data_IF_799855366041
#
_entry.id   IF_799855366041
#
_cell.length_a   1.000
_cell.length_b   1.000
_cell.length_c   1.000
_cell.angle_alpha   90.00
_cell.angle_beta   90.00
_cell.angle_gamma   90.00
#
_symmetry.space_group_name_H-M   'P 1'
#
loop_
_entity.id
_entity.type
_entity.pdbx_description
1 polymer ?
#
# COMPACT_ATOMS: atom_id res chain seq x y z
N UNK A 1 -24.34 -36.69 15.41
CA UNK A 1 -22.96 -36.49 15.11
C UNK A 1 -23.00 -34.81 15.00
N UNK A 2 -22.40 -34.47 15.99
CA UNK A 2 -21.92 -33.11 16.03
C UNK A 2 -21.19 -33.02 17.55
N UNK A 3 -19.36 -33.34 17.50
CA UNK A 3 -19.26 -32.86 18.22
C UNK A 3 -17.45 -32.84 18.21
N UNK A 4 -16.98 -32.99 17.21
CA UNK A 4 -15.73 -33.55 16.67
C UNK A 4 -14.72 -32.62 16.15
N UNK A 5 -15.33 -31.35 16.14
CA UNK A 5 -14.20 -30.27 15.60
C UNK A 5 -13.77 -29.07 16.67
N UNK A 6 -14.02 -29.32 17.70
CA UNK A 6 -13.79 -28.39 18.63
C UNK A 6 -12.44 -28.83 19.51
N UNK A 7 -11.90 -29.73 19.30
CA UNK A 7 -10.83 -30.32 20.04
C UNK A 7 -9.35 -30.10 19.94
N UNK A 8 -9.41 -29.29 18.82
CA UNK A 8 -8.19 -29.58 17.96
C UNK A 8 -7.27 -28.24 18.51
N UNK A 9 -7.59 -27.48 19.35
CA UNK A 9 -6.96 -25.94 19.38
C UNK A 9 -5.79 -25.94 20.59
N UNK A 10 -5.65 -27.27 21.85
CA UNK A 10 -4.91 -26.72 23.14
C UNK A 10 -3.25 -27.61 22.41
N UNK A 11 -3.12 -28.77 21.46
CA UNK A 11 -2.09 -29.04 21.53
C UNK A 11 -1.19 -28.80 20.01
N UNK A 12 -0.06 -28.96 20.38
CA UNK A 12 1.10 -28.68 19.48
C UNK A 12 0.67 -29.34 18.45
N UNK A 13 0.72 -28.85 16.75
CA UNK A 13 0.52 -29.60 15.47
C UNK A 13 1.83 -29.50 14.14
N UNK A 14 1.88 -30.12 14.11
CA UNK A 14 2.84 -30.35 12.58
C UNK A 14 2.03 -30.64 11.90
N UNK A 15 2.11 -29.82 10.25
CA UNK A 15 1.42 -30.06 9.24
C UNK A 15 2.35 -29.42 8.04
N UNK A 16 2.84 -30.73 7.21
CA UNK A 16 2.99 -30.81 6.39
C UNK A 16 2.63 -29.76 5.21
N UNK A 17 3.55 -29.42 4.71
CA UNK A 17 3.07 -28.19 3.44
C UNK A 17 3.01 -29.20 2.16
N UNK A 18 1.80 -28.88 1.81
CA UNK A 18 1.16 -29.50 0.21
C UNK A 18 1.51 -28.59 -0.85
N UNK A 19 1.39 -29.51 -2.13
CA UNK A 19 1.71 -28.76 -3.16
C UNK A 19 1.24 -27.30 -3.46
N UNK A 20 0.15 -27.21 -2.88
CA UNK A 20 -1.18 -25.86 -3.46
C UNK A 20 -0.50 -24.88 -1.90
N UNK A 21 0.37 -25.03 -1.72
CA UNK A 21 0.53 -24.48 -0.16
C UNK A 21 2.35 -23.73 -0.66
N UNK A 22 2.86 -24.41 -1.39
CA UNK A 22 4.15 -24.39 -2.01
C UNK A 22 4.76 -22.81 -1.93
N UNK A 23 5.69 -21.91 -2.26
CA UNK A 23 5.78 -20.89 -2.56
C UNK A 23 4.93 -19.89 -2.04
N UNK A 24 4.47 -20.01 -0.48
CA UNK A 24 3.68 -19.09 -0.01
C UNK A 24 4.40 -18.69 1.26
N UNK A 25 4.22 -17.63 1.74
CA UNK A 25 5.38 -16.63 2.62
C UNK A 25 4.45 -17.40 4.23
N UNK A 26 5.30 -18.16 5.03
CA UNK A 26 4.72 -18.40 5.85
C UNK A 26 4.05 -17.92 6.91
N UNK A 27 4.27 -16.07 6.80
CA UNK A 27 3.10 -15.34 7.31
C UNK A 27 1.73 -15.48 7.20
N UNK A 28 1.77 -15.42 5.76
CA UNK A 28 0.55 -15.53 4.85
C UNK A 28 -0.50 -16.73 4.96
N UNK A 29 0.63 -18.02 4.70
CA UNK A 29 0.23 -19.24 5.22
C UNK A 29 -0.42 -19.52 6.56
N UNK A 30 -0.28 -18.83 7.68
CA UNK A 30 -0.65 -18.66 8.92
C UNK A 30 -1.91 -17.60 8.90
N UNK A 31 -2.22 -16.56 8.28
CA UNK A 31 -3.23 -16.31 8.11
C UNK A 31 -4.22 -16.45 7.22
N UNK A 32 -4.34 -17.57 6.35
CA UNK A 32 -5.12 -17.91 5.49
C UNK A 32 -5.18 -19.03 6.58
N UNK A 33 -4.97 -19.73 7.51
CA UNK A 33 -5.28 -20.62 7.92
C UNK A 33 -6.19 -20.50 9.28
N UNK A 34 -5.70 -19.69 10.04
CA UNK A 34 -5.76 -18.99 11.58
C UNK A 34 -6.50 -17.27 11.32
N UNK A 35 -7.01 -16.97 10.52
CA UNK A 35 -7.33 -15.93 10.15
C UNK A 35 -7.61 -15.12 11.52
N UNK A 36 -8.19 -15.03 12.47
CA UNK A 36 -7.99 -15.05 13.63
C UNK A 36 -6.20 -14.25 14.53
N UNK A 37 -5.21 -14.69 14.08
CA UNK A 37 -3.87 -14.21 14.56
C UNK A 37 -3.96 -13.22 13.42
N UNK A 38 -3.16 -11.66 14.10
CA UNK A 38 -2.80 -10.70 13.94
C UNK A 38 -1.65 -10.70 13.26
N UNK A 39 -0.56 -9.98 12.42
CA UNK A 39 0.65 -10.49 12.13
C UNK A 39 1.57 -9.93 13.26
N UNK A 40 1.08 -9.14 14.11
CA UNK A 40 1.87 -9.25 15.35
C UNK A 40 2.33 -10.68 16.66
N UNK A 41 1.08 -10.80 16.62
CA UNK A 41 1.04 -12.13 17.15
C UNK A 41 1.94 -13.19 16.45
N UNK A 42 1.58 -13.41 14.89
CA UNK A 42 2.40 -14.25 14.23
C UNK A 42 3.71 -13.79 14.27
N UNK A 43 4.37 -12.68 14.40
CA UNK A 43 5.92 -12.32 14.51
C UNK A 43 6.11 -12.86 15.68
N UNK A 44 5.44 -12.18 17.00
CA UNK A 44 5.91 -12.64 18.10
C UNK A 44 5.89 -14.33 18.34
N UNK A 45 5.37 -14.94 18.08
CA UNK A 45 5.45 -16.37 17.72
C UNK A 45 6.70 -16.84 17.15
N UNK A 46 6.77 -16.65 15.96
CA UNK A 46 8.21 -16.79 15.17
C UNK A 46 9.69 -16.36 16.24
N UNK A 47 9.65 -14.91 16.55
CA UNK A 47 10.23 -14.46 17.66
C UNK A 47 10.93 -15.05 18.56
N UNK A 48 9.65 -16.14 19.60
CA UNK A 48 9.89 -16.37 20.58
C UNK A 48 10.54 -18.05 19.90
N UNK A 49 10.23 -18.36 19.17
CA UNK A 49 10.40 -19.83 18.04
C UNK A 49 9.19 -21.13 18.41
N UNK A 50 8.12 -20.58 19.13
CA UNK A 50 7.56 -21.25 18.94
C UNK A 50 6.48 -21.98 17.55
N UNK A 51 6.69 -21.10 16.75
CA UNK A 51 6.63 -21.32 15.16
C UNK A 51 7.84 -22.12 14.70
N UNK A 52 7.94 -22.94 14.14
CA UNK A 52 9.14 -23.68 13.42
C UNK A 52 8.99 -24.39 12.09
N UNK A 53 9.60 -23.89 10.97
CA UNK A 53 9.44 -24.94 10.06
C UNK A 53 10.95 -26.14 9.62
N UNK A 54 10.63 -27.57 10.09
CA UNK A 54 10.99 -28.46 9.98
C UNK A 54 12.67 -28.26 11.33
N UNK A 55 11.84 -27.75 12.33
CA UNK A 55 12.82 -28.39 13.81
C UNK A 55 13.23 -26.76 14.12
N UNK A 56 13.44 -25.73 12.93
CA UNK A 56 14.34 -24.66 12.72
C UNK A 56 13.74 -23.48 13.22
N UNK A 57 14.10 -22.18 13.47
CA UNK A 57 13.53 -21.16 13.23
C UNK A 57 13.58 -20.39 12.12
N UNK A 58 12.34 -19.61 11.50
CA UNK A 58 12.32 -18.50 10.73
C UNK A 58 12.09 -17.53 10.41
N UNK A 59 12.14 -16.41 9.09
CA UNK A 59 11.84 -15.21 9.92
C UNK A 59 9.84 -15.35 8.76
N UNK A 60 9.33 -14.31 9.52
CA UNK A 60 7.97 -14.03 8.73
C UNK A 60 7.97 -14.47 7.03
N UNK A 61 8.96 -14.26 6.53
CA UNK A 61 8.75 -13.98 4.89
C UNK A 61 9.26 -15.09 4.28
N UNK A 62 9.75 -16.81 5.06
CA UNK A 62 10.01 -18.02 4.93
C UNK A 62 9.12 -18.23 3.71
N UNK A 63 9.85 -18.82 2.60
CA UNK A 63 8.68 -19.28 1.48
C UNK A 63 8.58 -20.64 1.75
N UNK A 64 7.52 -21.38 2.16
CA UNK A 64 7.23 -22.42 2.22
C UNK A 64 7.23 -23.63 1.02
N UNK A 65 8.03 -24.94 1.39
CA UNK A 65 8.33 -26.28 0.08
C UNK A 65 7.61 -26.89 0.64
N UNK A 66 7.22 -27.82 -0.55
CA UNK A 66 5.96 -29.17 -0.67
C UNK A 66 7.19 -30.08 0.52
N UNK A 67 6.58 -30.58 1.42
CA UNK A 67 7.27 -32.06 2.05
C UNK A 67 8.04 -31.11 3.77
N UNK A 68 7.78 -29.81 3.68
CA UNK A 68 8.61 -29.46 4.69
C UNK A 68 7.48 -29.23 6.02
N UNK A 69 7.78 -29.31 7.15
CA UNK A 69 6.51 -29.77 8.10
C UNK A 69 6.71 -28.57 9.48
N UNK A 70 5.59 -27.83 9.34
CA UNK A 70 5.52 -26.53 10.20
C UNK A 70 5.02 -26.78 11.24
N UNK A 71 5.60 -26.70 12.57
CA UNK A 71 5.44 -26.66 14.14
C UNK A 71 4.26 -25.55 13.97
N UNK A 72 2.98 -25.79 14.34
CA UNK A 72 2.13 -24.80 15.38
C UNK A 72 1.89 -25.10 16.70
N UNK A 73 2.34 -23.53 17.38
CA UNK A 73 1.98 -24.22 18.67
C UNK A 73 0.17 -23.96 18.79
N UNK A 74 0.11 -24.32 20.22
CA UNK A 74 -1.19 -24.23 20.74
C UNK A 74 -1.86 -22.32 20.36
N UNK A 75 -2.73 -22.56 19.45
CA UNK A 75 -3.55 -21.77 18.89
C UNK A 75 -5.03 -21.40 20.11
N UNK A 76 -5.06 -20.41 20.54
CA UNK A 76 -6.69 -19.73 21.34
C UNK A 76 -7.45 -19.78 20.42
N UNK A 77 -8.64 -21.05 21.01
CA UNK A 77 -10.15 -20.70 20.11
C UNK A 77 -10.26 -19.39 19.44
N UNK A 78 -10.88 -19.40 18.64
CA UNK A 78 -11.80 -18.01 17.56
C UNK A 78 -12.57 -17.37 18.76
N UNK A 79 -13.39 -18.09 19.74
CA UNK A 79 -14.19 -17.63 20.88
C UNK A 79 -13.62 -16.59 21.89
N UNK A 80 -12.57 -17.08 21.97
CA UNK A 80 -11.70 -16.00 23.11
C UNK A 80 -10.83 -15.25 22.57
N UNK A 81 -10.55 -14.66 21.53
CA UNK A 81 -10.35 -13.78 20.33
C UNK A 81 -11.17 -13.15 19.66
N UNK A 82 -12.81 -13.45 19.52
CA UNK A 82 -13.79 -12.84 19.00
C UNK A 82 -14.16 -11.77 20.54
N UNK A 83 -14.37 -12.27 21.73
CA UNK A 83 -15.14 -11.30 22.62
C UNK A 83 -13.66 -10.13 23.00
N UNK A 84 -12.46 -10.27 22.52
CA UNK A 84 -11.61 -9.48 22.50
C UNK A 84 -11.69 -8.55 21.43
N UNK A 85 -12.37 -8.20 19.94
CA UNK A 85 -12.09 -7.58 18.92
C UNK A 85 -13.61 -7.88 18.38
N UNK A 86 -14.94 -7.34 19.09
CA UNK A 86 -15.80 -6.87 18.51
C UNK A 86 -14.99 -5.84 17.86
N UNK A 87 -14.23 -5.72 16.95
CA UNK A 87 -14.59 -4.60 15.78
C UNK A 87 -15.86 -4.88 14.92
N UNK A 88 -17.09 -4.89 15.57
CA UNK A 88 -17.79 -4.72 14.29
C UNK A 88 -17.62 -4.40 12.98
N UNK A 89 -17.54 -4.11 12.46
CA UNK A 89 -17.15 -3.91 10.49
C UNK A 89 -18.54 -3.45 10.83
N UNK A 90 -19.22 -2.38 11.25
CA UNK A 90 -20.92 -1.93 10.61
C UNK A 90 -20.96 -2.53 8.98
N UNK A 91 -21.66 -3.75 9.13
CA UNK A 91 -21.80 -4.60 7.97
C UNK A 91 -22.34 -3.64 6.89
N UNK A 92 -23.12 -2.66 6.97
CA UNK A 92 -23.69 -1.53 6.77
C UNK A 92 -23.04 -0.61 5.95
N UNK A 93 -22.06 -0.21 6.71
CA UNK A 93 -20.64 0.88 6.63
C UNK A 93 -19.59 0.06 5.50
N UNK A 94 -19.32 -1.39 5.80
CA UNK A 94 -18.68 -1.87 4.86
C UNK A 94 -18.75 -2.02 3.34
N UNK A 95 -20.32 -2.35 3.73
CA UNK A 95 -21.32 -2.49 2.33
C UNK A 95 -21.17 -1.04 1.60
N UNK A 96 -21.13 0.05 2.24
CA UNK A 96 -21.42 1.22 1.35
C UNK A 96 -19.79 1.64 0.66
N UNK A 97 -19.01 1.55 1.52
CA UNK A 97 -17.72 1.38 1.03
C UNK A 97 -17.40 0.70 0.25
N UNK A 98 -17.95 -0.56 0.08
CA UNK A 98 -17.99 -1.49 -1.20
C UNK A 98 -18.56 -1.09 -2.63
N UNK A 99 -19.72 -0.26 -2.26
CA UNK A 99 -20.28 0.32 -3.28
C UNK A 99 -19.41 1.66 -3.79
N UNK A 100 -19.19 2.25 -3.23
CA UNK A 100 -18.25 3.92 -3.14
C UNK A 100 -16.79 3.09 -4.16
N UNK A 101 -16.01 2.09 -3.33
CA UNK A 101 -14.84 1.73 -4.42
C UNK A 101 -15.23 1.04 -5.99
N UNK A 102 -16.07 0.13 -5.91
CA UNK A 102 -16.74 -0.56 -7.44
C UNK A 102 -17.50 0.59 -8.16
N UNK A 103 -18.03 2.00 -7.44
CA UNK A 103 -18.41 2.90 -8.38
C UNK A 103 -16.92 3.95 -8.86
N UNK A 104 -15.63 3.53 -8.22
CA UNK A 104 -14.49 4.18 -7.95
C UNK A 104 -13.43 3.67 -9.29
N UNK A 105 -14.16 2.54 -10.02
CA UNK A 105 -13.16 1.72 -11.05
C UNK A 105 -12.96 2.52 -12.34
N UNK A 106 -11.73 2.64 -12.91
CA UNK A 106 -10.90 2.83 -13.79
C UNK A 106 -10.76 1.77 -14.93
N UNK A 107 -10.41 0.76 -14.76
CA UNK A 107 -10.49 -0.16 -15.37
C UNK A 107 -10.62 -1.71 -14.81
N UNK A 108 -11.10 -2.48 -15.63
CA UNK A 108 -11.75 -3.42 -15.31
C UNK A 108 -11.55 -4.50 -16.40
N UNK A 109 -10.42 -5.53 -16.45
CA UNK A 109 -10.90 -6.59 -17.68
C UNK A 109 -10.51 -8.31 -16.89
N UNK A 110 -10.41 -8.99 -17.39
CA UNK A 110 -9.89 -10.42 -16.77
C UNK A 110 -8.98 -10.45 -15.83
N UNK A 111 -7.90 -10.01 -15.60
CA UNK A 111 -7.30 -10.24 -14.87
C UNK A 111 -7.00 -9.04 -13.69
N UNK A 112 -7.19 -7.89 -13.99
CA UNK A 112 -7.39 -6.65 -13.63
C UNK A 112 -8.34 -5.57 -13.46
N UNK A 113 -8.21 -4.87 -11.91
CA UNK A 113 -9.07 -4.20 -11.93
C UNK A 113 -8.05 -3.00 -11.02
N UNK A 114 -8.49 -1.77 -11.63
CA UNK A 114 -7.40 -0.74 -11.21
C UNK A 114 -8.92 0.76 -10.68
N UNK A 115 -8.49 1.07 -9.73
CA UNK A 115 -9.34 1.61 -8.79
C UNK A 115 -8.91 3.53 -8.76
N UNK A 116 -9.97 4.19 -8.69
CA UNK A 116 -9.35 5.42 -8.32
C UNK A 116 -9.60 5.59 -6.63
N UNK A 117 -8.60 5.57 -6.22
CA UNK A 117 -8.18 5.43 -4.38
C UNK A 117 -8.75 6.43 -3.87
N UNK A 118 -9.89 6.48 -2.74
CA UNK A 118 -9.87 8.26 -2.17
C UNK A 118 -8.63 8.14 -1.04
N UNK A 119 -8.40 9.79 -1.24
CA UNK A 119 -7.53 10.21 0.33
C UNK A 119 -8.14 9.58 1.85
N UNK A 120 -7.41 9.31 2.94
CA UNK A 120 -8.04 9.19 3.70
C UNK A 120 -8.44 7.59 3.87
N UNK A 121 -8.19 6.60 2.80
CA UNK A 121 -8.53 5.13 2.89
C UNK A 121 -7.59 4.28 3.19
N UNK A 122 -7.43 3.61 4.26
CA UNK A 122 -6.21 2.72 3.91
C UNK A 122 -6.40 1.49 3.23
N UNK A 123 -4.98 1.21 2.51
CA UNK A 123 -5.33 0.00 2.00
C UNK A 123 -5.34 -1.61 2.63
N UNK A 124 -4.57 -1.94 3.44
CA UNK A 124 -4.24 -2.81 4.61
C UNK A 124 -5.18 -2.72 5.89
N UNK A 125 -5.85 -3.19 6.88
CA UNK A 125 -5.60 -2.96 8.26
C UNK A 125 -4.80 -2.89 8.85
N UNK A 126 -4.54 -2.08 9.89
CA UNK A 126 -3.36 -2.45 11.31
C UNK A 126 -3.96 -1.73 12.50
N UNK A 127 -3.33 -1.43 13.00
CA UNK A 127 -3.71 -0.86 14.89
C UNK A 127 -4.88 0.10 14.59
N UNK A 128 -5.26 -0.05 15.18
CA UNK A 128 -6.75 1.06 15.05
C UNK A 128 -7.05 1.44 13.57
N UNK A 129 -7.27 1.09 12.62
CA UNK A 129 -8.23 1.08 11.15
C UNK A 129 -9.05 0.33 11.19
N UNK A 130 -10.16 0.69 11.55
CA UNK A 130 -11.49 -0.03 11.30
C UNK A 130 -11.59 -0.17 10.16
N UNK A 131 -11.47 0.43 8.92
CA UNK A 131 -12.41 0.31 7.47
C UNK A 131 -10.79 0.51 6.40
N UNK A 132 -10.64 -0.55 6.07
CA UNK A 132 -9.47 -0.89 4.61
C UNK A 132 -10.00 -1.43 3.56
N UNK A 133 -9.44 -1.29 2.36
CA UNK A 133 -9.91 -1.85 1.27
C UNK A 133 -10.02 -2.91 0.98
N UNK A 134 -8.79 -3.82 1.60
CA UNK A 134 -8.39 -5.29 1.86
C UNK A 134 -9.69 -6.15 2.43
N UNK A 135 -10.38 -4.94 3.47
CA UNK A 135 -11.85 -5.93 3.90
C UNK A 135 -12.75 -5.86 3.53
N UNK A 136 -13.25 -5.23 2.31
CA UNK A 136 -13.87 -5.04 1.65
C UNK A 136 -13.99 -5.35 -0.29
N UNK A 137 -12.71 -6.35 -0.38
CA UNK A 137 -12.58 -6.61 -1.85
C UNK A 137 -13.17 -7.38 -2.60
N UNK A 138 -14.06 -8.28 -1.18
CA UNK A 138 -15.02 -9.37 -1.90
C UNK A 138 -16.29 -8.78 -2.42
N UNK A 139 -16.58 -7.42 -1.99
CA UNK A 139 -17.44 -6.85 -3.31
C UNK A 139 -16.98 -5.91 -4.66
N UNK A 140 -15.79 -6.39 -4.75
CA UNK A 140 -15.45 -6.12 -5.80
C UNK A 140 -14.83 -7.24 -7.12
N UNK A 141 -15.59 -8.47 -6.80
CA UNK A 141 -15.78 -9.55 -7.57
C UNK A 141 -15.83 -9.44 -9.09
N UNK A 142 -16.69 -8.98 -9.12
CA UNK A 142 -17.37 -8.24 -10.76
C UNK A 142 -17.35 -10.34 -11.12
N UNK A 143 -18.38 -10.70 -10.20
CA UNK A 143 -19.06 -12.04 -11.54
C UNK A 143 -17.53 -13.09 -11.43
N UNK A 144 -16.36 -12.67 -10.98
CA UNK A 144 -15.47 -13.47 -10.81
C UNK A 144 -15.46 -14.55 -9.52
N UNK A 145 -15.36 -15.30 -9.15
CA UNK A 145 -15.43 -16.46 -7.95
C UNK A 145 -14.22 -16.72 -7.20
N UNK A 146 -13.44 -15.23 -7.61
CA UNK A 146 -12.59 -15.45 -6.54
C UNK A 146 -11.93 -14.00 -6.32
N UNK A 147 -12.09 -14.02 -5.23
CA UNK A 147 -11.89 -12.21 -4.17
C UNK A 147 -10.53 -11.95 -4.76
N UNK A 148 -10.91 -11.00 -5.41
CA UNK A 148 -9.44 -9.73 -5.69
C UNK A 148 -8.30 -10.00 -4.86
N UNK A 149 -7.19 -9.76 -5.03
CA UNK A 149 -5.70 -9.59 -4.30
C UNK A 149 -5.21 -8.69 -4.40
N UNK A 150 -4.63 -7.58 -3.31
CA UNK A 150 -3.89 -6.78 -2.76
C UNK A 150 -2.64 -7.25 -3.90
N UNK A 151 -1.72 -6.56 -4.50
CA UNK A 151 -0.70 -6.57 -5.29
C UNK A 151 0.44 -5.36 -5.07
N UNK A 152 -0.16 -4.39 -4.79
CA UNK A 152 1.15 -3.12 -3.91
C UNK A 152 0.43 -2.24 -3.19
N UNK A 153 0.44 -1.07 -2.31
CA UNK A 153 -0.42 -0.53 -1.32
C UNK A 153 0.40 1.18 -1.75
N UNK A 154 -0.80 1.84 -1.62
CA UNK A 154 -0.75 3.43 -1.44
C UNK A 154 -0.73 3.85 0.24
N UNK A 155 -0.10 5.10 0.66
CA UNK A 155 -0.72 5.40 1.98
C UNK A 155 -2.20 5.84 2.16
N UNK A 156 -2.18 5.63 3.04
CA UNK A 156 -3.59 6.05 3.63
C UNK A 156 -4.29 7.67 2.78
N UNK A 157 -3.50 8.69 3.13
CA UNK A 157 -3.83 9.94 2.62
C UNK A 157 -3.71 10.33 1.14
N UNK A 158 -3.13 9.40 0.96
CA UNK A 158 -2.58 9.16 -0.91
C UNK A 158 -3.79 8.66 -1.44
N UNK A 159 -4.43 9.43 -3.00
CA UNK A 159 -5.31 9.34 -3.49
C UNK A 159 -4.98 8.56 -5.01
N UNK A 160 -5.41 7.99 -5.91
CA UNK A 160 -5.17 7.57 -7.04
C UNK A 160 -5.77 6.34 -7.21
N UNK A 161 -4.55 5.91 -8.32
CA UNK A 161 -4.38 4.34 -9.28
C UNK A 161 -4.53 3.63 -8.25
N UNK A 162 -4.72 2.39 -7.89
CA UNK A 162 -4.77 1.24 -6.72
C UNK A 162 -4.86 0.37 -7.92
N UNK A 163 -4.06 -0.72 -8.22
CA UNK A 163 -3.94 -1.94 -9.00
C UNK A 163 -4.46 -3.12 -8.24
N UNK A 164 -5.40 -3.91 -8.27
CA UNK A 164 -5.45 -4.88 -8.01
C UNK A 164 -5.84 -6.10 -8.92
N UNK A 165 -5.25 -7.42 -8.28
CA UNK A 165 -5.47 -8.33 -9.17
C UNK A 165 -6.61 -9.53 -9.12
N UNK A 166 -7.27 -9.59 -9.82
CA UNK A 166 -8.56 -10.58 -10.02
C UNK A 166 -8.72 -11.76 -9.28
N UNK A 167 -6.85 -12.55 -9.96
CA UNK A 167 -6.92 -13.94 -9.66
C UNK A 167 -5.87 -14.30 -9.03
N UNK A 168 -4.88 -15.15 -8.81
CA UNK A 168 -4.48 -15.43 -8.13
C UNK A 168 -2.75 -15.71 -9.14
N UNK A 169 -3.63 -15.73 -10.27
CA UNK A 169 -2.30 -16.08 -11.45
C UNK A 169 -1.77 -14.25 -12.07
N UNK A 170 -3.12 -13.40 -11.79
CA UNK A 170 -2.27 -12.53 -12.13
C UNK A 170 -2.45 -11.78 -11.12
N UNK A 171 -2.32 -11.79 -9.79
CA UNK A 171 -1.44 -11.25 -8.35
C UNK A 171 0.08 -11.65 -8.50
N UNK A 172 0.46 -13.20 -8.97
CA UNK A 172 1.63 -13.37 -9.39
C UNK A 172 2.39 -12.60 -9.45
N UNK A 173 1.92 -12.97 -11.48
CA UNK A 173 3.18 -11.90 -12.28
C UNK A 173 2.74 -9.98 -12.15
N UNK A 174 1.54 -9.69 -11.60
CA UNK A 174 1.83 -8.39 -10.97
C UNK A 174 2.59 -8.03 -9.86
N UNK A 175 2.78 -8.91 -8.46
CA UNK A 175 3.33 -8.39 -7.21
C UNK A 175 5.03 -8.65 -7.95
N UNK A 176 5.63 -9.37 -9.01
CA UNK A 176 6.73 -9.88 -9.35
C UNK A 176 7.12 -8.55 -9.52
N UNK A 177 5.74 -8.20 -11.25
CA UNK A 177 5.97 -6.88 -11.52
C UNK A 177 6.44 -5.63 -11.14
N UNK A 178 5.57 -5.12 -9.77
CA UNK A 178 5.84 -4.21 -8.86
C UNK A 178 7.15 -4.25 -8.14
N UNK A 179 7.82 -5.87 -7.99
CA UNK A 179 8.70 -5.62 -7.26
C UNK A 179 10.07 -5.80 -8.35
N UNK A 180 10.14 -5.79 -9.57
CA UNK A 180 11.13 -5.62 -10.60
C UNK A 180 10.54 -4.68 -10.89
N UNK A 181 10.35 -3.62 -10.27
CA UNK A 181 10.24 -1.80 -10.86
C UNK A 181 9.60 -1.65 -12.41
N UNK A 182 9.11 -3.45 -13.16
CA UNK A 182 8.61 -3.13 -14.60
C UNK A 182 7.77 -2.42 -14.70
N UNK A 183 6.62 -2.09 -13.82
CA UNK A 183 5.49 -0.77 -13.81
C UNK A 183 6.03 0.76 -13.73
N UNK A 184 5.59 1.59 -14.59
CA UNK A 184 6.14 2.75 -14.36
C UNK A 184 4.13 3.23 -13.60
N UNK A 185 4.94 4.44 -12.89
CA UNK A 185 3.93 4.85 -11.73
C UNK A 185 4.60 6.74 -11.71
N UNK A 186 3.53 7.41 -12.07
CA UNK A 186 3.58 9.05 -11.88
C UNK A 186 3.07 9.12 -10.99
N UNK A 187 3.21 10.01 -10.01
CA UNK A 187 2.30 10.32 -8.34
C UNK A 187 2.61 12.46 -9.15
N UNK A 188 1.32 12.94 -8.59
CA UNK A 188 1.63 14.67 -8.76
C UNK A 188 1.38 15.05 -7.41
N UNK A 189 1.92 15.93 -7.35
CA UNK A 189 2.10 16.90 -5.94
C UNK A 189 1.68 17.83 -6.11
N UNK A 190 1.59 18.94 -4.79
CA UNK A 190 1.45 20.33 -3.93
C UNK A 190 2.56 20.45 -3.32
N UNK A 191 4.26 20.82 -3.68
CA UNK A 191 4.91 20.77 -2.60
C UNK A 191 4.64 22.26 -2.03
N UNK A 192 5.54 22.80 -1.06
CA UNK A 192 5.33 23.98 -0.12
C UNK A 192 7.58 24.53 -0.55
N UNK A 193 7.26 25.77 -0.65
CA UNK A 193 8.85 26.22 -0.75
C UNK A 193 9.62 26.15 -2.41
N UNK A 194 10.23 26.93 -2.73
CA UNK A 194 10.80 26.55 -4.04
C UNK A 194 11.81 25.36 -4.33
N UNK A 195 11.42 24.01 -5.06
CA UNK A 195 12.24 23.11 -5.50
C UNK A 195 13.28 23.13 -6.21
N UNK A 196 14.49 23.45 -6.17
CA UNK A 196 15.74 23.42 -7.33
C UNK A 196 16.54 21.81 -6.85
N UNK A 197 16.78 21.49 -8.03
CA UNK A 197 16.78 21.94 -9.29
C UNK A 197 15.31 21.84 -9.65
N UNK A 198 15.03 21.90 -10.94
CA UNK A 198 13.79 21.41 -11.56
C UNK A 198 13.26 20.43 -11.74
N UNK A 199 14.43 19.45 -12.31
CA UNK A 199 13.96 18.17 -12.36
C UNK A 199 15.68 17.39 -11.85
N UNK A 200 15.37 16.26 -10.85
CA UNK A 200 16.35 15.57 -10.36
C UNK A 200 15.89 14.08 -10.10
N UNK A 201 16.73 13.28 -9.68
CA UNK A 201 17.23 12.10 -8.44
C UNK A 201 16.91 12.24 -7.16
N UNK A 202 16.62 11.55 -6.60
CA UNK A 202 16.77 11.37 -5.24
C UNK A 202 17.02 9.75 -5.26
N UNK A 203 18.01 9.31 -4.58
CA UNK A 203 18.81 8.14 -4.07
C UNK A 203 19.20 8.70 -2.73
N UNK A 204 17.95 8.37 -1.80
CA UNK A 204 18.51 8.31 -0.15
C UNK A 204 17.62 7.27 0.30
N UNK A 205 18.16 6.23 0.60
CA UNK A 205 17.79 5.32 1.57
C UNK A 205 17.12 5.26 2.59
N UNK A 206 16.04 4.44 2.63
CA UNK A 206 15.07 4.91 4.34
C UNK A 206 15.04 3.70 5.21
N UNK A 207 15.33 4.18 6.73
CA UNK A 207 14.83 2.97 6.91
C UNK A 207 13.85 3.29 8.76
N UNK A 208 12.39 2.49 9.01
CA UNK A 208 11.40 2.97 10.02
C UNK A 208 12.24 3.16 10.88
N UNK A 209 11.89 3.91 11.77
CA UNK A 209 12.27 4.83 13.41
C UNK A 209 11.26 4.40 13.89
N UNK A 210 11.52 4.21 15.33
CA UNK A 210 10.14 3.87 16.11
C UNK A 210 10.94 4.80 17.55
N UNK A 211 10.52 6.31 17.50
CA UNK A 211 10.52 6.85 18.93
C UNK A 211 9.57 7.28 19.79
N UNK A 212 9.44 7.20 21.07
CA UNK A 212 7.98 7.11 21.73
C UNK A 212 7.12 6.93 21.22
N UNK A 213 6.28 5.93 21.14
CA UNK A 213 5.80 5.04 20.35
C UNK A 213 5.20 5.95 18.60
N UNK A 214 5.81 6.92 18.46
CA UNK A 214 5.92 7.32 17.18
C UNK A 214 6.96 7.18 16.04
N UNK A 215 6.02 6.34 15.02
CA UNK A 215 6.61 5.05 13.87
C UNK A 215 6.83 6.48 12.96
N UNK A 216 8.16 6.56 12.39
CA UNK A 216 8.09 7.33 10.86
C UNK A 216 9.35 6.81 10.50
N UNK A 217 9.30 7.44 9.02
CA UNK A 217 10.67 6.14 7.86
C UNK A 217 11.54 7.96 7.91
N UNK A 218 12.63 7.37 8.31
CA UNK A 218 13.88 8.49 7.81
C UNK A 218 15.31 8.12 6.61
N UNK A 219 15.75 8.98 6.48
CA UNK A 219 16.76 8.55 5.68
C UNK A 219 17.85 7.93 6.20
N UNK A 220 18.27 7.06 6.22
CA UNK A 220 19.69 6.07 6.87
C UNK A 220 20.44 5.46 5.70
N UNK A 221 21.40 6.19 5.82
CA UNK A 221 22.63 5.72 4.73
C UNK A 221 23.25 4.77 4.95
N UNK A 222 23.23 4.08 6.34
CA UNK A 222 24.05 3.08 6.49
C UNK A 222 23.12 1.75 6.32
N UNK A 223 21.57 1.74 7.11
CA UNK A 223 21.29 0.69 7.13
C UNK A 223 19.38 0.97 6.56
N UNK A 224 19.47 1.78 5.70
CA UNK A 224 18.21 1.74 4.79
C UNK A 224 18.24 1.33 4.01
N UNK A 225 17.12 0.80 3.92
CA UNK A 225 16.52 -0.07 2.15
C UNK A 225 16.74 1.46 1.13
N UNK A 226 17.13 0.79 0.19
CA UNK A 226 17.19 1.52 -0.95
C UNK A 226 16.03 2.55 -1.71
N UNK A 227 16.27 4.06 -1.57
CA UNK A 227 14.83 4.30 -2.32
C UNK A 227 14.90 5.10 -2.92
N UNK A 228 14.49 5.25 -4.04
CA UNK A 228 14.83 6.24 -5.71
C UNK A 228 14.12 6.73 -6.18
N UNK A 229 13.77 8.24 -5.95
CA UNK A 229 12.45 9.05 -6.62
C UNK A 229 13.18 9.81 -7.91
N UNK A 230 12.84 9.60 -8.86
CA UNK A 230 12.74 11.10 -9.66
C UNK A 230 11.64 11.86 -9.76
N UNK A 231 11.96 12.84 -10.07
CA UNK A 231 10.97 14.13 -10.01
C UNK A 231 10.98 15.52 -10.76
N UNK A 232 10.48 15.94 -11.03
CA UNK A 232 10.13 17.19 -12.24
C UNK A 232 9.18 18.24 -11.63
N UNK A 233 9.72 19.29 -12.25
CA UNK A 233 8.33 20.54 -11.61
C UNK A 233 8.01 20.65 -13.30
N UNK A 234 6.02 20.37 -12.68
CA UNK A 234 5.29 20.96 -14.27
C UNK A 234 4.94 22.23 -13.97
N UNK A 235 5.18 22.71 -13.02
CA UNK A 235 4.63 24.04 -12.66
C UNK A 235 5.39 25.09 -11.24
N UNK A 236 5.51 26.28 -11.55
CA UNK A 236 6.68 26.74 -10.54
C UNK A 236 5.54 27.94 -9.94
N UNK A 237 5.03 27.63 -8.57
CA UNK A 237 4.33 29.40 -8.44
C UNK A 237 5.08 30.32 -7.57
N UNK A 238 5.92 30.76 -8.38
CA UNK A 238 7.47 31.71 -7.50
C UNK A 238 7.97 30.68 -6.57
N UNK A 239 8.16 31.89 -5.65
CA UNK A 239 8.68 30.69 -4.34
C UNK A 239 7.81 29.67 -3.28
N UNK A 240 6.94 29.96 -3.46
CA UNK A 240 5.96 29.48 -2.77
C UNK A 240 5.52 28.24 -2.61
N UNK A 241 5.71 27.54 -3.62
CA UNK A 241 4.78 26.34 -4.17
C UNK A 241 5.38 25.95 -5.34
N UNK A 242 5.21 24.17 -5.75
CA UNK A 242 5.54 23.98 -7.17
C UNK A 242 4.19 22.30 -7.27
N UNK A 243 3.97 22.33 -8.08
CA UNK A 243 3.31 21.23 -9.01
C UNK A 243 4.17 20.34 -9.27
N UNK A 244 4.48 19.41 -9.00
CA UNK A 244 5.67 18.34 -9.47
C UNK A 244 5.00 16.89 -9.44
N UNK A 245 5.65 16.19 -11.04
CA UNK A 245 5.77 15.22 -11.37
C UNK A 245 6.81 14.09 -10.61
N UNK A 246 6.41 12.95 -9.42
CA UNK A 246 7.14 11.78 -9.38
C UNK A 246 6.97 11.15 -9.76
N UNK A 247 8.26 10.11 -9.82
CA UNK A 247 8.43 8.70 -10.50
C UNK A 247 9.16 7.86 -9.64
N UNK A 248 8.69 7.05 -8.30
CA UNK A 248 9.37 6.63 -8.19
C UNK A 248 9.90 5.34 -8.26
N UNK A 249 11.08 4.93 -8.36
CA UNK A 249 11.57 3.56 -8.99
C UNK A 249 11.56 2.78 -7.73
N UNK A 250 11.44 2.97 -6.40
CA UNK A 250 11.53 1.78 -5.53
C UNK A 250 9.69 1.84 -4.93
N UNK A 251 9.59 1.42 -3.83
CA UNK A 251 7.66 1.66 -3.27
C UNK A 251 8.22 1.63 -1.58
N UNK A 252 8.88 2.51 -0.83
CA UNK A 252 9.03 2.41 0.37
C UNK A 252 7.83 2.97 1.10
N UNK A 253 7.28 2.88 2.39
CA UNK A 253 6.31 3.53 2.88
C UNK A 253 7.03 5.14 3.17
N UNK A 254 5.46 6.18 2.67
CA UNK A 254 6.39 7.05 3.07
C UNK A 254 6.83 7.72 1.81
N UNK A 255 7.36 7.28 1.26
CA UNK A 255 9.23 7.41 0.55
C UNK A 255 9.19 8.84 -0.08
N UNK A 256 7.87 9.04 -1.41
CA UNK A 256 7.94 10.63 -1.70
C UNK A 256 7.72 11.72 -0.73
N UNK A 257 7.30 11.18 0.30
CA UNK A 257 7.01 12.17 1.24
C UNK A 257 8.48 12.68 2.10
N UNK A 258 8.82 11.58 2.57
CA UNK A 258 10.18 11.90 3.46
C UNK A 258 10.77 12.52 1.97
N UNK A 259 11.27 11.91 1.16
CA UNK A 259 12.12 12.32 0.00
C UNK A 259 11.79 14.22 -0.36
N UNK A 260 10.72 14.69 -0.50
CA UNK A 260 10.11 15.49 -0.69
C UNK A 260 10.78 16.48 0.55
N UNK A 261 10.42 16.14 1.61
CA UNK A 261 10.60 16.88 2.38
C UNK A 261 12.31 17.06 3.37
N UNK A 262 13.15 15.78 2.73
CA UNK A 262 14.39 16.39 2.90
C UNK A 262 15.02 16.94 1.62
N UNK A 263 14.41 17.46 0.76
CA UNK A 263 15.07 18.46 -0.33
C UNK A 263 14.63 20.06 0.51
N UNK A 264 13.73 20.22 1.49
CA UNK A 264 13.27 21.22 2.25
C UNK A 264 11.96 22.11 1.24
N UNK A 265 11.53 21.10 0.47
CA UNK A 265 10.09 21.13 0.47
C UNK A 265 9.25 20.14 0.31
N UNK A 266 8.51 19.96 1.33
CA UNK A 266 7.37 19.08 1.72
C UNK A 266 6.51 19.17 0.97
N UNK A 267 5.56 18.22 0.81
CA UNK A 267 4.29 17.75 0.51
C UNK A 267 3.13 18.66 0.89
N UNK A 268 2.13 19.78 0.35
CA UNK A 268 1.37 20.33 0.82
C UNK A 268 0.56 19.16 1.68
N UNK A 269 0.09 20.13 3.19
CA UNK A 269 -0.62 19.06 3.98
C UNK A 269 0.27 18.06 4.71
N UNK A 270 1.39 17.66 4.60
CA UNK A 270 2.27 16.93 5.22
C UNK A 270 2.59 16.93 6.65
N UNK A 271 1.73 17.65 7.46
CA UNK A 271 2.35 17.68 8.84
C UNK A 271 3.14 16.42 9.78
N UNK A 272 2.92 15.12 9.27
CA UNK A 272 4.31 14.28 9.76
C UNK A 272 5.45 14.80 9.32
N UNK A 273 5.70 15.10 8.04
CA UNK A 273 7.87 14.91 7.25
C UNK A 273 7.80 16.60 7.42
N UNK A 274 6.77 17.46 7.53
CA UNK A 274 7.02 18.74 6.85
C UNK A 274 6.80 19.83 8.60
N UNK A 275 5.66 19.24 9.14
CA UNK A 275 5.46 19.87 10.35
C UNK A 275 4.95 21.16 10.04
N UNK A 276 4.79 22.42 10.71
CA UNK A 276 4.04 23.73 9.76
C UNK A 276 4.78 24.21 8.74
N UNK A 277 5.81 24.03 8.48
CA UNK A 277 6.31 24.34 6.41
C UNK A 277 5.70 23.76 6.30
N UNK A 278 4.80 22.76 5.85
CA UNK A 278 3.92 22.06 4.73
C UNK A 278 3.27 22.17 4.51
N UNK A 279 2.45 23.51 5.21
CA UNK A 279 0.85 24.11 5.02
C UNK A 279 1.35 25.57 4.22
N UNK A 280 0.76 25.44 3.22
CA UNK A 280 0.75 26.69 2.45
C UNK A 280 -0.50 28.13 3.01
N UNK A 281 0.55 29.21 3.45
CA UNK A 281 -0.78 30.36 4.56
C UNK A 281 -1.72 31.15 2.95
N UNK A 282 -2.37 30.07 2.48
CA UNK A 282 -3.15 30.45 1.38
C UNK A 282 -4.61 30.43 2.29
N UNK A 283 -5.67 30.98 2.33
CA UNK A 283 -6.73 30.88 2.06
C UNK A 283 -7.88 30.06 1.55
N UNK A 284 -8.46 28.87 1.83
CA UNK A 284 -9.25 27.89 0.77
C UNK A 284 -8.46 26.85 -0.14
N UNK A 285 -7.57 26.84 0.41
CA UNK A 285 -6.10 25.91 0.44
C UNK A 285 -6.56 24.18 1.30
N UNK A 286 -7.13 23.32 0.87
CA UNK A 286 -6.83 22.46 1.99
C UNK A 286 -5.88 22.01 2.06
N UNK A 287 -6.05 21.64 3.75
CA UNK A 287 -5.08 21.05 4.60
C UNK A 287 -4.69 19.44 4.53
N UNK A 288 -5.84 18.80 3.98
CA UNK A 288 -5.04 17.38 3.17
C UNK A 288 -3.99 17.62 2.39
N UNK A 289 -3.65 16.14 2.58
CA UNK A 289 -1.70 15.54 1.46
C UNK A 289 -2.54 16.15 0.41
N UNK A 290 -1.47 16.23 -0.21
CA UNK A 290 -1.98 16.74 -1.98
C UNK A 290 -0.59 16.10 -2.49
N UNK A 291 -1.17 14.64 -2.31
CA UNK A 291 -0.23 13.34 -2.85
C UNK A 291 -1.16 12.66 -3.63
N UNK A 292 -0.70 12.42 -4.85
CA UNK A 292 -1.50 11.52 -5.71
C UNK A 292 -0.94 10.84 -6.88
N UNK A 293 -1.68 9.57 -6.72
CA UNK A 293 -0.86 8.10 -7.67
C UNK A 293 -1.46 8.88 -8.47
N UNK A 294 -1.49 9.52 -9.67
CA UNK A 294 -1.82 10.29 -11.27
C UNK A 294 -2.22 9.31 -12.41
N UNK A 295 -0.81 8.53 -12.50
CA UNK A 295 -0.94 7.55 -13.32
C UNK A 295 -0.33 6.33 -13.34
N UNK A 296 -1.01 4.63 -13.80
CA UNK A 296 0.40 3.69 -14.01
C UNK A 296 0.14 3.24 -15.23
N UNK A 297 1.65 2.78 -16.09
CA UNK A 297 1.83 2.18 -16.99
C UNK A 297 1.97 0.59 -17.14
N UNK A 298 1.16 -0.58 -17.55
CA UNK A 298 1.71 -1.53 -17.04
C UNK A 298 1.71 -2.44 -18.54
N UNK A 299 2.91 -3.23 -18.73
CA UNK A 299 3.01 -3.76 -19.85
C UNK A 299 2.68 -5.37 -19.42
N UNK A 300 1.19 -5.82 -19.95
CA UNK A 300 0.81 -7.25 -19.88
C UNK A 300 2.01 -8.60 -19.91
N UNK A 301 1.74 -9.61 -19.50
CA UNK A 301 2.53 -10.77 -20.41
C UNK A 301 2.34 -11.01 -21.74
N UNK A 302 0.71 -10.73 -21.94
CA UNK A 302 0.38 -10.85 -23.30
C UNK A 302 1.09 -9.71 -24.29
N UNK A 303 1.81 -8.55 -24.09
CA UNK A 303 1.98 -7.70 -24.90
C UNK A 303 1.74 -6.61 -24.71
N UNK A 304 0.15 -6.58 -24.71
CA UNK A 304 -0.89 -5.65 -24.22
C UNK A 304 -0.38 -4.50 -23.33
N UNK A 305 -0.40 -3.36 -23.57
CA UNK A 305 -0.25 -1.85 -22.57
C UNK A 305 -1.16 -1.53 -21.84
N UNK A 306 -1.24 -1.34 -20.72
CA UNK A 306 -2.46 -0.49 -20.59
C UNK A 306 -1.89 0.40 -19.59
N UNK A 307 -2.60 2.06 -20.28
CA UNK A 307 -2.51 3.00 -19.48
C UNK A 307 -3.33 3.80 -18.56
N UNK A 308 -3.66 3.75 -17.51
CA UNK A 308 -4.54 4.40 -16.86
C UNK A 308 -4.10 5.83 -15.55
N UNK A 309 -5.42 6.53 -15.84
CA UNK A 309 -4.73 7.64 -15.46
C UNK A 309 -6.25 7.82 -14.26
N UNK A 310 -5.88 8.08 -13.07
CA UNK A 310 -7.45 8.58 -12.60
C UNK A 310 -7.00 10.30 -12.07
N UNK A 311 -8.36 11.05 -12.10
CA UNK A 311 -8.54 12.05 -11.66
C UNK A 311 -7.87 12.91 -10.74
N UNK A 312 -7.66 13.78 -10.59
CA UNK A 312 -7.47 14.87 -9.44
C UNK A 312 -8.61 14.95 -7.83
N UNK A 313 -8.27 14.42 -7.03
CA UNK A 313 -9.48 14.10 -5.87
C UNK A 313 -9.77 16.08 -5.79
N UNK A 314 -11.30 15.88 -4.98
CA UNK A 314 -11.74 17.17 -5.20
C UNK A 314 -10.88 18.32 -4.29
N UNK A 315 -10.20 17.68 -3.42
CA UNK A 315 -9.71 18.34 -1.97
C UNK A 315 -8.00 19.35 -3.25
N UNK A 316 -7.54 18.57 -3.97
CA UNK A 316 -6.68 18.89 -5.07
C UNK A 316 -7.14 19.48 -6.01
N UNK A 317 -8.12 19.32 -7.08
CA UNK A 317 -8.80 20.02 -7.89
C UNK A 317 -9.06 21.52 -7.74
N UNK A 318 -10.01 21.46 -5.94
CA UNK A 318 -10.26 22.84 -5.57
C UNK A 318 -8.92 23.32 -5.64
N UNK A 319 -7.65 23.02 -5.01
CA UNK A 319 -6.50 23.97 -4.48
C UNK A 319 -5.79 24.24 -5.89
N UNK A 320 -6.41 22.83 -7.13
CA UNK A 320 -5.48 23.42 -8.74
C UNK A 320 -6.23 24.58 -9.24
N UNK A 321 -7.51 24.34 -8.64
CA UNK A 321 -8.12 26.12 -9.33
C UNK A 321 -7.77 27.12 -9.00
N UNK A 322 -7.90 27.18 -7.51
CA UNK A 322 -7.13 28.48 -7.13
C UNK A 322 -5.86 28.84 -6.57
N UNK A 323 -5.31 27.71 -7.02
CA UNK A 323 -3.79 28.49 -7.71
C UNK A 323 -3.37 28.34 -9.34
N UNK A 324 -4.46 28.82 -9.99
CA UNK A 324 -4.42 28.57 -11.39
C UNK A 324 -3.62 27.54 -12.45
N UNK A 325 -3.55 26.07 -11.77
CA UNK A 325 -2.84 25.44 -12.13
C UNK A 325 -4.31 24.52 -13.35
N UNK A 326 -3.52 24.61 -14.17
CA UNK A 326 -4.43 23.34 -15.64
C UNK A 326 -3.96 22.53 -15.88
N UNK A 327 -4.57 21.48 -15.24
CA UNK A 327 -4.08 19.91 -15.84
C UNK A 327 -4.14 19.25 -17.09
N UNK A 328 -4.79 19.88 -17.89
CA UNK A 328 -5.06 20.04 -19.67
C UNK A 328 -3.36 19.95 -20.27
N UNK A 329 -2.68 21.16 -19.26
CA UNK A 329 -1.79 22.11 -19.99
C UNK A 329 -0.29 20.89 -19.60
N UNK A 330 -0.88 19.74 -18.68
CA UNK A 330 0.15 18.88 -18.57
C UNK A 330 0.89 18.45 -19.67
N UNK A 331 2.02 18.27 -19.77
CA UNK A 331 3.03 17.73 -20.37
C UNK A 331 3.76 17.07 -19.69
N UNK A 332 4.54 15.35 -20.04
CA UNK A 332 4.94 14.39 -19.19
C UNK A 332 6.26 15.26 -19.06
N UNK A 333 6.79 15.88 -18.04
CA UNK A 333 8.45 16.52 -17.69
C UNK A 333 9.54 15.40 -18.08
N UNK A 334 8.90 14.30 -17.67
CA UNK A 334 10.35 13.21 -18.06
C UNK A 334 10.80 12.91 -19.24
N UNK A 335 9.55 12.22 -20.35
CA UNK A 335 10.29 12.58 -21.63
C UNK A 335 11.13 10.88 -21.65
N UNK A 336 12.34 11.76 -22.62
CA UNK A 336 13.24 11.03 -22.47
C UNK A 336 14.23 10.59 -21.67
N UNK A 337 14.00 11.74 -20.60
CA UNK A 337 15.36 11.72 -19.66
C UNK A 337 14.97 10.26 -18.67
N UNK A 338 14.48 9.29 -18.63
CA UNK A 338 14.03 8.43 -17.70
C UNK A 338 14.42 7.09 -19.19
#
# INVERSE_FOLDING_TARGET
>A
MGDERIAHLTIVQIQTIEKQDSEIRLDRWFRDRYPHLGQGAIEKLLRTGQIRVDGRRVKANFRLEVGQKVRVPPIASPARYEQAKEIKLNRKAADELGHTLASSVLHLDEEIIVIDKPAGLAVQGGTSINQHIDGVLDTLTFGNPQKPKLVHRLDKDTSGVLVLARDRKAAQWLTKYFREQAIEKTYWALVVGELRPVKGKIDSPLKKTIRENNEKMRINTKDGQTAITHYAIVEQLGRKASWVAMRPKTGRTHQLRVHMASLGTPIHGDGKYGGRTAFLDLQGISKKIHLHARDIRIRCPNGKELFITADLPNHMKSSWSQLGLDTKNYKDPFGEWL
#
